data_IF_870931562215
#
_entry.id   IF_870931562215
#
_cell.length_a   1.000
_cell.length_b   1.000
_cell.length_c   1.000
_cell.angle_alpha   90.00
_cell.angle_beta   90.00
_cell.angle_gamma   90.00
#
_symmetry.space_group_name_H-M   'P 1'
#
loop_
_entity.id
_entity.type
_entity.pdbx_description
1 polymer ?
#
# COMPACT_ATOMS: atom_id res chain seq x y z
N UNK A 1 3.22 17.79 -2.33
CA UNK A 1 3.98 16.15 -2.81
C UNK A 1 4.97 15.98 -2.18
N UNK A 2 6.21 16.96 -2.32
CA UNK A 2 7.26 16.60 -1.10
C UNK A 2 7.18 15.95 -0.15
N UNK A 3 6.34 17.46 0.60
CA UNK A 3 6.36 17.17 2.41
C UNK A 3 5.49 15.81 2.55
N UNK A 4 4.34 15.45 1.75
CA UNK A 4 3.40 14.49 2.05
C UNK A 4 4.48 13.40 1.48
N UNK A 5 5.58 13.19 1.14
CA UNK A 5 6.35 12.13 0.70
C UNK A 5 7.15 11.88 2.13
N UNK A 6 7.94 13.00 2.00
CA UNK A 6 8.60 12.92 3.11
C UNK A 6 7.80 12.18 4.86
N UNK A 7 6.76 12.76 4.68
CA UNK A 7 5.87 12.79 5.79
C UNK A 7 5.65 10.80 5.95
N UNK A 8 5.28 10.32 4.65
CA UNK A 8 5.14 9.12 4.48
C UNK A 8 5.89 7.78 4.64
N UNK A 9 7.57 9.03 4.12
CA UNK A 9 8.69 7.94 4.48
C UNK A 9 9.01 7.93 6.04
N UNK A 10 8.84 9.20 6.62
CA UNK A 10 9.14 8.90 7.90
C UNK A 10 8.05 8.26 8.59
N UNK A 11 6.94 8.02 8.42
CA UNK A 11 5.94 7.05 8.96
C UNK A 11 6.05 6.06 8.73
N UNK A 12 6.45 5.47 7.60
CA UNK A 12 6.58 4.24 6.93
C UNK A 12 8.09 3.51 7.85
N UNK A 13 9.10 4.30 8.29
CA UNK A 13 10.00 3.72 9.01
C UNK A 13 9.81 3.86 10.08
N UNK A 14 9.25 4.87 10.79
CA UNK A 14 8.86 4.62 12.39
C UNK A 14 7.96 3.46 12.47
N UNK A 15 7.08 3.15 11.65
CA UNK A 15 6.35 1.72 11.57
C UNK A 15 7.03 0.82 12.01
N UNK A 16 8.45 0.48 11.43
CA UNK A 16 9.53 -1.04 11.26
C UNK A 16 9.98 -0.59 13.14
N UNK A 17 9.88 0.77 13.50
CA UNK A 17 10.75 1.07 14.70
C UNK A 17 9.14 0.25 15.76
N UNK A 18 8.39 0.89 15.79
CA UNK A 18 7.07 0.47 16.87
C UNK A 18 6.56 -0.73 16.75
N UNK A 19 7.18 -2.18 15.68
CA UNK A 19 6.94 -3.48 15.62
C UNK A 19 6.81 -3.94 14.32
N UNK A 20 6.17 -3.07 13.14
CA UNK A 20 6.27 -4.26 12.15
C UNK A 20 7.36 -4.72 11.50
N UNK A 21 7.51 -5.49 10.79
CA UNK A 21 8.75 -6.43 10.42
C UNK A 21 9.50 -5.07 9.61
N UNK A 22 10.83 -5.04 10.07
CA UNK A 22 11.85 -3.95 9.41
C UNK A 22 11.65 -3.86 7.81
N UNK A 23 11.86 -5.05 6.95
CA UNK A 23 11.63 -4.78 5.29
C UNK A 23 10.40 -4.53 5.07
N UNK A 24 9.41 -4.18 5.73
CA UNK A 24 8.02 -4.38 5.45
C UNK A 24 7.12 -2.58 5.78
N UNK A 25 7.35 -2.38 7.03
CA UNK A 25 6.93 -0.66 6.86
C UNK A 25 5.53 -0.14 7.01
N UNK A 26 4.94 -0.07 5.83
CA UNK A 26 3.60 0.16 5.24
C UNK A 26 3.45 -0.52 4.09
N UNK A 27 3.68 -1.87 3.62
CA UNK A 27 3.54 -2.50 2.62
C UNK A 27 2.41 -3.08 2.31
N UNK A 28 1.68 -2.29 1.76
CA UNK A 28 0.10 -2.85 1.05
C UNK A 28 -0.27 -4.44 0.80
N UNK A 29 1.06 -4.88 0.00
CA UNK A 29 1.40 -5.91 -0.50
C UNK A 29 1.30 -6.92 0.41
N UNK A 30 2.02 -6.74 1.17
CA UNK A 30 2.68 -7.39 2.37
C UNK A 30 1.11 -7.95 3.35
N UNK A 31 0.50 -6.50 3.44
CA UNK A 31 -0.32 -6.32 4.79
C UNK A 31 -1.91 -6.96 4.39
N UNK A 32 -2.31 -7.13 3.29
CA UNK A 32 -3.12 -7.88 2.20
C UNK A 32 -2.79 -9.09 2.14
N UNK A 33 -1.87 -9.69 2.11
CA UNK A 33 -1.69 -10.88 2.17
C UNK A 33 -1.53 -11.63 4.14
N UNK A 34 -0.96 -10.77 4.84
CA UNK A 34 -1.24 -10.89 6.05
C UNK A 34 -3.13 -10.61 6.94
N UNK A 35 -3.66 -10.38 6.34
CA UNK A 35 -5.33 -10.17 6.48
C UNK A 35 -5.59 -11.18 5.56
N UNK A 36 -5.45 -11.63 4.55
CA UNK A 36 -5.71 -13.06 3.81
C UNK A 36 -5.55 -14.50 4.56
N UNK A 37 -4.32 -14.41 5.46
CA UNK A 37 -3.64 -15.23 6.26
C UNK A 37 -5.16 -15.40 7.70
N UNK A 38 -4.97 -14.18 8.10
CA UNK A 38 -5.94 -13.99 9.40
C UNK A 38 -7.10 -14.04 9.42
N UNK A 39 -7.66 -13.99 8.20
CA UNK A 39 -9.12 -14.07 7.83
C UNK A 39 -9.11 -15.66 7.18
N UNK A 40 -8.31 -16.68 7.56
CA UNK A 40 -8.28 -18.07 6.99
C UNK A 40 -8.30 -18.31 5.52
N UNK A 41 -7.88 -17.16 4.69
CA UNK A 41 -8.13 -17.73 3.37
C UNK A 41 -6.83 -18.19 2.67
N UNK A 42 -5.84 -18.09 3.16
CA UNK A 42 -4.83 -19.37 3.58
C UNK A 42 -4.17 -19.82 4.58
N UNK A 43 -3.45 -21.01 4.68
CA UNK A 43 -3.12 -21.66 5.75
C UNK A 43 -1.58 -21.61 6.14
N UNK A 44 -1.06 -20.81 5.66
CA UNK A 44 0.63 -20.32 5.83
C UNK A 44 0.86 -19.81 7.25
N UNK A 45 0.90 -20.46 8.24
CA UNK A 45 1.02 -20.32 9.40
C UNK A 45 1.79 -18.74 10.23
N UNK A 46 2.54 -18.35 9.23
CA UNK A 46 3.85 -17.29 9.70
C UNK A 46 3.39 -16.40 9.21
N UNK A 47 2.49 -15.90 8.67
CA UNK A 47 1.78 -14.95 7.65
C UNK A 47 0.28 -14.81 7.92
N UNK A 48 -0.31 -14.79 9.25
CA UNK A 48 -1.76 -14.54 9.53
C UNK A 48 -1.46 -13.62 10.70
N UNK A 49 -2.41 -12.17 9.92
CA UNK A 49 -2.51 -11.07 10.84
C UNK A 49 -3.52 -10.20 10.35
N UNK A 50 -4.68 -10.13 10.80
CA UNK A 50 -5.92 -9.09 10.76
C UNK A 50 -4.89 -7.52 10.77
N UNK A 51 -4.38 -6.47 9.79
CA UNK A 51 -4.05 -5.83 9.98
C UNK A 51 -4.25 -4.15 9.87
N UNK A 52 -4.59 -3.57 11.23
CA UNK A 52 -5.69 -2.33 11.31
C UNK A 52 -4.71 -1.59 10.41
N UNK A 53 -3.55 -1.19 9.83
CA UNK A 53 -3.13 0.26 9.23
C UNK A 53 -4.00 -0.20 7.87
N UNK A 54 -4.10 -1.36 6.99
CA UNK A 54 -5.06 -0.81 6.05
C UNK A 54 -6.41 -0.34 6.14
N UNK A 55 -6.91 -1.21 7.50
CA UNK A 55 -8.65 -0.32 7.98
C UNK A 55 -8.30 0.92 7.96
N UNK A 56 -7.07 1.58 8.51
CA UNK A 56 -6.99 2.81 8.58
C UNK A 56 -6.21 3.83 7.44
N UNK A 57 -5.91 3.00 6.14
CA UNK A 57 -5.66 3.98 5.20
C UNK A 57 -7.05 3.92 4.43
N UNK A 58 -7.84 3.09 4.35
CA UNK A 58 -9.27 3.01 3.44
C UNK A 58 -10.08 4.15 4.18
N UNK A 59 -10.20 4.16 5.85
CA UNK A 59 -11.03 5.08 6.16
C UNK A 59 -10.30 6.66 6.20
N UNK A 60 -9.40 6.60 6.50
CA UNK A 60 -8.68 7.60 6.54
C UNK A 60 -8.71 8.59 4.99
N UNK A 61 -8.70 7.95 3.93
CA UNK A 61 -8.84 8.07 2.58
C UNK A 61 -10.57 8.51 2.47
N UNK A 62 -11.21 7.49 2.95
CA UNK A 62 -12.52 7.79 2.90
C UNK A 62 -13.24 8.79 3.59
N UNK A 63 -12.43 9.40 4.93
CA UNK A 63 -12.99 10.32 5.30
C UNK A 63 -12.25 12.11 4.97
N UNK A 64 -11.07 11.79 4.71
CA UNK A 64 -10.78 12.72 3.20
C UNK A 64 -11.76 12.93 2.29
N UNK A 65 -11.83 11.88 1.24
CA UNK A 65 -12.80 12.31 0.36
C UNK A 65 -13.91 12.66 0.54
N UNK A 66 -14.64 12.57 1.17
CA UNK A 66 -15.77 13.09 2.21
C UNK A 66 -15.70 14.49 2.50
N UNK A 67 -14.71 14.88 3.25
CA UNK A 67 -14.68 16.48 3.91
C UNK A 67 -14.14 17.27 2.76
N UNK A 68 -13.56 16.82 1.72
CA UNK A 68 -13.04 17.55 0.77
C UNK A 68 -13.98 17.70 -0.35
N UNK A 69 -15.45 17.14 -0.53
CA UNK A 69 -16.39 16.90 -1.58
C UNK A 69 -15.91 15.91 -2.85
N UNK A 70 -14.72 15.08 -2.93
CA UNK A 70 -13.95 14.60 -3.57
C UNK A 70 -14.90 12.79 -4.15
N UNK A 71 -15.72 12.63 -2.96
CA UNK A 71 -16.13 11.44 -2.75
C UNK A 71 -17.08 11.23 -4.05
N UNK A 72 -16.97 10.09 -5.06
CA UNK A 72 -17.34 10.06 -6.38
C UNK A 72 -17.10 8.22 -6.38
N UNK A 73 -18.32 7.38 -6.20
CA UNK A 73 -18.80 6.56 -6.13
C UNK A 73 -19.30 6.01 -8.03
N UNK A 74 -17.60 4.86 -8.52
CA UNK A 74 -17.42 4.92 -9.92
C UNK A 74 -17.31 3.60 -9.97
N UNK A 75 -17.68 2.63 -10.68
CA UNK A 75 -17.67 1.41 -11.47
C UNK A 75 -16.64 1.00 -12.43
N UNK A 76 -15.78 -0.03 -12.75
CA UNK A 76 -15.34 -0.50 -13.45
C UNK A 76 -16.20 -1.12 -14.77
N UNK A 77 -15.74 -0.77 -16.21
CA UNK A 77 -16.17 -1.63 -16.84
C UNK A 77 -14.73 -2.86 -16.76
N UNK A 78 -15.37 -4.03 -17.31
CA UNK A 78 -14.83 -5.56 -17.67
C UNK A 78 -14.47 -5.89 -15.89
N UNK A 79 -15.09 -6.24 -15.14
CA UNK A 79 -14.74 -7.27 -13.67
C UNK A 79 -14.05 -7.52 -13.89
N UNK A 80 -14.07 -8.93 -14.84
CA UNK A 80 -12.66 -9.51 -15.21
C UNK A 80 -11.70 -9.35 -15.47
N UNK A 81 -11.45 -8.88 -16.44
CA UNK A 81 -10.23 -8.25 -16.85
C UNK A 81 -9.15 -7.39 -15.61
N UNK A 82 -9.85 -6.76 -14.54
CA UNK A 82 -9.44 -5.77 -14.00
C UNK A 82 -9.18 -6.67 -12.39
N UNK A 83 -9.70 -7.91 -12.48
CA UNK A 83 -9.42 -8.48 -11.06
C UNK A 83 -8.60 -9.86 -11.83
N UNK A 84 -8.31 -10.28 -13.02
CA UNK A 84 -7.01 -11.05 -13.09
C UNK A 84 -5.74 -9.98 -13.29
N UNK A 85 -5.56 -8.55 -13.22
CA UNK A 85 -4.46 -7.71 -13.53
C UNK A 85 -4.06 -7.99 -12.32
N UNK A 86 -5.59 -7.25 -10.72
CA UNK A 86 -4.77 -7.33 -9.55
C UNK A 86 -4.40 -8.63 -9.48
N UNK A 87 -5.06 -9.92 -9.19
CA UNK A 87 -4.58 -10.85 -9.46
C UNK A 87 -2.64 -11.19 -9.53
N UNK A 88 -2.50 -10.79 -10.67
CA UNK A 88 -0.88 -10.86 -11.49
C UNK A 88 -0.06 -9.75 -10.58
N UNK A 89 -0.89 -8.79 -10.24
CA UNK A 89 0.05 -7.56 -9.46
C UNK A 89 0.50 -8.26 -8.26
N UNK A 90 -0.81 -8.86 -7.53
CA UNK A 90 -0.31 -9.52 -5.71
C UNK A 90 0.47 -10.77 -6.48
N UNK A 91 0.11 -12.08 -7.26
CA UNK A 91 1.25 -12.59 -7.11
C UNK A 91 2.76 -12.23 -7.27
N UNK A 92 2.78 -11.42 -8.50
CA UNK A 92 4.16 -10.68 -9.06
C UNK A 92 4.71 -10.09 -7.55
N UNK A 93 3.77 -9.24 -6.76
CA UNK A 93 4.00 -8.70 -5.88
C UNK A 93 5.14 -9.25 -4.29
N UNK A 94 3.89 -11.10 -4.63
CA UNK A 94 4.62 -11.65 -3.41
C UNK A 94 5.91 -12.80 -3.52
N UNK A 95 5.63 -13.13 -5.21
CA UNK A 95 6.78 -13.87 -5.33
C UNK A 95 8.16 -13.39 -5.76
N UNK A 96 8.47 -12.20 -6.41
CA UNK A 96 9.56 -11.17 -6.54
C UNK A 96 9.56 -9.91 -5.47
N UNK A 97 9.11 -10.35 -4.65
CA UNK A 97 8.94 -9.09 -3.38
C UNK A 97 8.77 -7.97 -3.86
N UNK A 98 8.65 -7.70 -5.30
CA UNK A 98 8.95 -6.71 -5.47
C UNK A 98 7.61 -5.13 -5.57
N UNK A 99 6.96 -4.86 -4.05
CA UNK A 99 6.52 -4.20 -3.70
C UNK A 99 6.85 -2.52 -3.52
N UNK A 100 6.91 -1.71 -4.38
CA UNK A 100 7.51 -0.49 -4.58
C UNK A 100 7.81 0.22 -3.15
N UNK A 101 6.97 0.33 -2.27
CA UNK A 101 6.96 0.46 -0.86
C UNK A 101 8.14 -0.11 0.09
N UNK A 102 8.44 -1.23 -0.10
CA UNK A 102 8.89 -2.35 0.29
C UNK A 102 10.60 -2.07 -0.07
N UNK A 103 10.59 -2.00 -1.73
CA UNK A 103 11.52 -1.96 -1.98
C UNK A 103 12.26 -0.29 -1.68
N UNK A 104 11.72 0.83 -2.04
CA UNK A 104 12.19 2.23 -1.54
C UNK A 104 12.69 1.81 -0.11
N UNK A 105 11.81 1.33 0.89
CA UNK A 105 12.29 0.97 2.63
C UNK A 105 13.65 0.41 2.46
N UNK A 106 13.71 -1.23 1.51
CA UNK A 106 15.17 -1.76 1.90
C UNK A 106 16.12 -0.53 1.24
N UNK A 107 16.16 -0.26 0.42
CA UNK A 107 16.92 0.96 -0.36
C UNK A 107 17.23 1.73 0.37
N UNK A 108 16.32 2.19 1.33
CA UNK A 108 16.14 3.43 2.17
C UNK A 108 17.57 2.96 3.73
N UNK A 109 17.33 1.74 3.80
CA UNK A 109 18.55 0.60 5.17
C UNK A 109 19.22 0.35 4.84
N UNK A 110 19.90 0.47 3.29
CA UNK A 110 21.48 -0.23 3.12
C UNK A 110 21.09 -0.97 1.99
N UNK A 111 19.77 -2.19 2.11
CA UNK A 111 19.71 -3.01 0.92
C UNK A 111 19.56 -2.84 -0.45
N UNK A 112 21.04 -3.22 -1.38
CA UNK A 112 20.77 -3.32 -2.62
C UNK A 112 20.21 -3.55 -3.22
N UNK A 113 19.25 -5.08 -2.86
CA UNK A 113 18.32 -5.78 -3.38
C UNK A 113 17.24 -5.21 -3.72
N UNK A 114 17.00 -3.80 -3.08
CA UNK A 114 16.02 -2.70 -3.37
C UNK A 114 16.48 -2.61 -4.59
N UNK A 115 17.44 -2.12 -5.22
CA UNK A 115 17.39 -1.88 -6.62
C UNK A 115 16.62 -2.78 -7.95
N UNK A 116 17.04 -4.02 -7.52
CA UNK A 116 16.78 -5.07 -8.79
C UNK A 116 14.65 -5.30 -8.51
N UNK A 117 14.22 -5.03 -7.36
CA UNK A 117 12.71 -4.52 -6.87
C UNK A 117 12.53 -3.78 -7.77
N UNK A 118 13.18 -2.46 -7.49
CA UNK A 118 12.78 -0.95 -8.53
C UNK A 118 13.10 -1.45 -9.99
N UNK A 119 13.76 -2.07 -10.58
CA UNK A 119 14.18 -2.27 -11.51
C UNK A 119 13.09 -3.02 -12.42
N UNK A 120 12.21 -4.11 -11.31
CA UNK A 120 11.70 -5.11 -12.08
C UNK A 120 10.05 -3.94 -12.56
N UNK A 121 9.84 -3.36 -11.23
CA UNK A 121 8.61 -2.27 -11.04
C UNK A 121 8.54 -1.58 -12.25
N UNK A 122 9.52 -0.96 -13.03
CA UNK A 122 9.94 0.14 -13.91
C UNK A 122 10.16 -0.56 -15.02
N UNK A 123 10.72 -1.99 -15.73
CA UNK A 123 10.11 -2.76 -16.49
C UNK A 123 8.95 -2.83 -16.75
N UNK A 124 8.27 -3.39 -15.99
CA UNK A 124 6.76 -3.64 -15.98
C UNK A 124 6.24 -2.40 -16.36
N UNK A 125 6.47 -1.52 -15.26
CA UNK A 125 5.59 -0.24 -15.67
C UNK A 125 5.42 0.06 -17.15
N UNK A 126 7.32 0.01 -17.60
CA UNK A 126 7.60 0.64 -19.30
C UNK A 126 6.56 -0.21 -20.00
N UNK A 127 6.48 -1.91 -20.18
CA UNK A 127 5.91 -2.98 -20.71
C UNK A 127 4.06 -2.39 -20.58
N UNK A 128 3.91 -2.02 -19.47
CA UNK A 128 2.38 -1.57 -19.74
C UNK A 128 2.28 -0.22 -20.17
N UNK A 129 2.90 0.70 -20.14
CA UNK A 129 3.00 2.07 -20.73
C UNK A 129 3.11 1.42 -22.42
N UNK A 130 3.68 0.89 -23.01
CA UNK A 130 3.73 0.21 -24.41
C UNK A 130 2.41 -0.36 -24.71
N UNK A 131 1.67 -1.12 -24.07
CA UNK A 131 0.38 -1.27 -24.32
C UNK A 131 -0.61 -0.07 -23.84
N UNK A 132 -0.46 0.43 -23.16
CA UNK A 132 -1.29 1.83 -23.43
C UNK A 132 -0.74 3.17 -24.73
N UNK A 133 0.19 3.07 -24.88
CA UNK A 133 0.39 3.61 -26.33
C UNK A 133 -0.25 2.99 -27.69
N UNK A 134 -0.27 1.37 -27.74
CA UNK A 134 -0.96 0.89 -28.48
C UNK A 134 -2.57 0.75 -28.50
N UNK A 135 -3.46 1.74 -27.42
CA UNK A 135 -4.95 1.91 -27.32
C UNK A 135 -5.15 0.98 -26.29
N UNK A 136 -4.48 0.28 -25.72
CA UNK A 136 -5.30 -0.91 -24.58
C UNK A 136 -5.98 0.30 -23.67
N UNK A 137 -7.12 0.04 -23.46
CA UNK A 137 -8.26 0.74 -22.38
C UNK A 137 -8.68 0.00 -21.57
N UNK A 138 -9.10 0.00 -20.25
CA UNK A 138 -9.99 -0.94 -19.43
C UNK A 138 -11.29 -0.43 -19.55
N UNK A 139 -11.90 0.10 -20.21
CA UNK A 139 -12.97 0.97 -20.75
C UNK A 139 -13.55 2.24 -19.64
N UNK A 140 -14.39 2.66 -20.03
CA UNK A 140 -15.07 4.14 -19.06
C UNK A 140 -15.62 3.37 -17.84
N UNK A 141 -15.27 4.54 -16.72
CA UNK A 141 -15.88 4.11 -15.66
C UNK A 141 -17.24 4.98 -14.98
N UNK A 142 -18.16 3.92 -15.21
CA UNK A 142 -19.50 4.40 -14.53
C UNK A 142 -20.09 5.01 -13.95
N UNK A 143 -20.72 5.66 -13.19
CA UNK A 143 -21.46 6.26 -12.12
C UNK A 143 -22.24 5.36 -11.34
N UNK A 144 -21.81 5.07 -10.05
CA UNK A 144 -22.55 4.18 -9.56
C UNK A 144 -23.59 4.70 -8.61
N UNK A 145 -24.49 4.08 -7.64
CA UNK A 145 -25.41 4.66 -6.66
C UNK A 145 -24.24 4.95 -5.95
N UNK A 146 -24.33 5.94 -4.51
CA UNK A 146 -23.44 6.25 -3.18
C UNK A 146 -23.21 4.78 -2.45
N UNK A 147 -24.90 4.42 -2.69
CA UNK A 147 -24.40 3.48 -1.51
C UNK A 147 -23.49 1.81 -1.68
N UNK A 148 -22.67 2.05 -2.77
CA UNK A 148 -22.09 0.94 -3.79
C UNK A 148 -20.86 1.41 -2.96
N UNK A 149 -20.33 2.71 -3.28
CA UNK A 149 -19.14 3.16 -2.29
C UNK A 149 -18.77 2.89 -1.06
N UNK A 150 -19.36 2.77 -0.68
CA UNK A 150 -19.66 2.73 0.69
C UNK A 150 -19.64 1.33 1.43
N UNK A 151 -19.60 0.06 0.87
CA UNK A 151 -19.27 -1.19 0.94
C UNK A 151 -18.26 -1.28 1.24
N UNK A 152 -17.03 -0.64 0.66
CA UNK A 152 -15.45 -0.72 0.86
C UNK A 152 -15.05 -0.03 2.50
N UNK A 153 -15.42 0.74 2.75
CA UNK A 153 -15.59 1.43 3.97
C UNK A 153 -15.90 0.54 5.30
N UNK A 154 -17.48 -0.09 5.02
CA UNK A 154 -17.77 -0.92 5.60
C UNK A 154 -17.34 -1.88 6.28
N UNK A 155 -16.96 -2.48 4.93
CA UNK A 155 -15.96 -3.98 5.27
C UNK A 155 -14.87 -3.53 6.14
N UNK A 156 -13.76 -2.52 5.70
CA UNK A 156 -12.92 -2.30 6.87
C UNK A 156 -13.35 -2.09 7.99
N UNK A 157 -14.07 -1.37 7.98
CA UNK A 157 -14.92 -1.29 9.64
C UNK A 157 -15.26 -2.48 10.68
N UNK A 158 -15.91 -3.65 10.04
CA UNK A 158 -16.10 -4.67 10.11
C UNK A 158 -14.37 -5.57 10.22
N UNK A 159 -13.76 -5.76 9.42
CA UNK A 159 -12.43 -6.13 9.55
C UNK A 159 -11.74 -5.67 11.24
N UNK A 160 -11.68 -4.01 11.27
CA UNK A 160 -11.57 -3.52 12.42
C UNK A 160 -11.63 -4.24 13.59
N UNK A 161 -13.07 -4.20 13.36
CA UNK A 161 -13.98 -4.61 14.42
C UNK A 161 -13.58 -6.47 14.68
N UNK A 162 -13.05 -7.29 13.85
CA UNK A 162 -12.74 -8.28 13.92
C UNK A 162 -11.55 -8.83 14.70
N UNK A 163 -10.39 -7.53 14.38
CA UNK A 163 -8.81 -7.52 15.31
C UNK A 163 -9.53 -6.93 16.92
N UNK A 164 -10.49 -7.12 16.92
CA UNK A 164 -10.82 -6.46 18.26
C UNK A 164 -11.51 -7.77 19.29
N UNK A 165 -12.54 -8.09 18.66
CA UNK A 165 -13.40 -8.88 19.15
C UNK A 165 -12.53 -10.54 19.32
N UNK A 166 -11.21 -10.76 18.14
CA UNK A 166 -10.56 -11.46 18.30
C UNK A 166 -11.67 -13.09 18.23
N UNK A 167 -12.53 -13.33 17.42
CA UNK A 167 -13.45 -14.49 16.99
C UNK A 167 -12.29 -15.94 17.18
N UNK A 168 -12.74 -16.85 17.23
CA UNK A 168 -11.87 -18.21 17.11
C UNK A 168 -11.28 -18.45 15.74
N UNK A 169 -12.07 -18.55 14.48
CA UNK A 169 -11.87 -18.32 13.17
C UNK A 169 -10.75 -17.23 12.51
N UNK A 170 -10.41 -16.60 13.07
CA UNK A 170 -9.34 -15.46 13.05
C UNK A 170 -8.08 -16.01 13.32
N UNK A 171 -7.03 -16.32 12.37
CA UNK A 171 -5.56 -16.80 13.16
C UNK A 171 -5.11 -15.73 12.97
N UNK A 172 -4.10 -16.50 14.51
CA UNK A 172 -2.76 -14.97 14.50
C UNK A 172 -1.56 -16.09 14.80
N UNK A 173 -0.48 -15.59 14.19
CA UNK A 173 1.02 -16.12 14.00
C UNK A 173 1.43 -15.94 15.20
N UNK A 174 2.30 -16.87 16.09
CA UNK A 174 3.22 -16.93 16.92
C UNK A 174 4.54 -16.72 16.60
N UNK A 175 4.91 -16.69 15.04
CA UNK A 175 6.39 -16.71 14.36
C UNK A 175 6.57 -16.06 13.37
N UNK A 176 7.01 -15.25 12.67
CA UNK A 176 7.64 -14.92 11.52
C UNK A 176 6.98 -13.22 11.21
N UNK A 177 6.75 -13.06 10.49
CA UNK A 177 6.35 -11.27 9.59
C UNK A 177 4.63 -10.82 10.13
N UNK A 178 4.25 -12.07 10.41
CA UNK A 178 2.33 -11.91 10.72
C UNK A 178 2.56 -11.60 12.48
N UNK A 179 3.58 -12.16 13.08
CA UNK A 179 3.88 -11.79 14.86
C UNK A 179 4.49 -10.69 15.19
N UNK A 180 4.88 -9.72 13.81
CA UNK A 180 5.12 -8.61 14.03
C UNK A 180 4.52 -7.49 13.83
N UNK A 181 3.81 -6.84 14.78
CA UNK A 181 2.56 -6.31 14.74
C UNK A 181 2.98 -4.57 16.15
N UNK A 182 2.62 -3.69 14.99
CA UNK A 182 2.33 -2.50 15.80
C UNK A 182 1.43 -2.61 16.48
N UNK A 183 0.95 -1.73 17.92
CA UNK A 183 0.44 -1.33 18.70
C UNK A 183 -1.28 -1.23 17.90
N UNK A 184 -2.55 -1.54 18.37
CA UNK A 184 -3.49 -1.18 17.37
C UNK A 184 -4.03 -0.08 17.45
N UNK A 185 -3.82 0.27 17.89
CA UNK A 185 -4.03 2.22 18.12
C UNK A 185 -3.44 3.26 17.66
N UNK A 186 -2.05 2.50 17.56
CA UNK A 186 -1.12 3.15 16.57
C UNK A 186 -1.11 3.05 15.24
N UNK A 187 -1.21 1.82 14.48
CA UNK A 187 -1.49 1.47 13.68
C UNK A 187 -3.01 2.15 12.81
N UNK A 188 -3.85 2.10 13.91
CA UNK A 188 -4.96 3.00 13.47
C UNK A 188 -4.99 4.24 13.09
N UNK A 189 -3.98 4.91 13.89
CA UNK A 189 -3.90 6.58 14.07
C UNK A 189 -3.04 6.58 13.00
N UNK A 190 -2.25 6.27 12.31
CA UNK A 190 -0.84 6.17 11.34
C UNK A 190 -1.67 5.90 10.10
N UNK A 191 -2.65 4.90 10.15
CA UNK A 191 -3.29 4.23 9.41
C UNK A 191 -4.21 5.74 8.55
N UNK A 192 -5.08 6.61 9.67
CA UNK A 192 -5.52 7.46 9.17
C UNK A 192 -4.93 8.29 8.66
N UNK A 193 -4.16 9.21 9.23
CA UNK A 193 -3.63 9.91 8.94
C UNK A 193 -3.03 9.95 7.14
N UNK A 194 -1.98 8.52 7.29
CA UNK A 194 -1.91 8.12 5.52
C UNK A 194 -2.81 8.18 4.74
N UNK A 195 -3.64 7.66 5.04
CA UNK A 195 -5.07 7.93 4.69
C UNK A 195 -5.79 8.87 3.79
N UNK A 196 -5.38 9.67 4.79
CA UNK A 196 -5.65 11.72 4.21
C UNK A 196 -4.54 11.73 3.30
N UNK A 197 -3.53 11.72 3.75
CA UNK A 197 -2.46 11.89 2.89
C UNK A 197 -2.52 11.68 1.52
N UNK A 198 -2.47 9.95 1.61
CA UNK A 198 -2.43 9.69 -0.17
C UNK A 198 -3.61 10.06 -0.22
N UNK A 199 -4.91 10.10 -0.03
CA UNK A 199 -6.11 10.84 -0.81
C UNK A 199 -6.07 12.11 -1.44
N UNK A 200 -4.98 12.90 -0.59
CA UNK A 200 -5.07 14.51 -1.18
C UNK A 200 -3.75 14.12 -2.19
N UNK A 201 -2.97 13.96 -2.19
CA UNK A 201 -1.24 13.71 -3.23
C UNK A 201 -1.76 12.55 -4.32
N UNK A 202 -2.60 11.48 -4.56
CA UNK A 202 -3.10 10.70 -4.88
C UNK A 202 -1.46 10.06 -5.32
N UNK A 203 -0.60 9.83 -4.32
CA UNK A 203 0.72 9.30 -4.66
C UNK A 203 0.42 7.79 -5.15
N UNK A 204 1.20 7.69 -6.07
CA UNK A 204 1.13 6.00 -6.79
C UNK A 204 2.50 6.06 -7.37
N UNK A 205 2.79 5.14 -7.00
CA UNK A 205 5.15 4.53 -7.49
C UNK A 205 4.58 4.44 -8.69
N UNK A 206 3.55 3.47 -9.18
CA UNK A 206 3.51 2.74 -10.72
C UNK A 206 3.22 4.25 -11.31
N UNK A 207 2.21 5.60 -11.32
CA UNK A 207 1.89 6.24 -11.68
C UNK A 207 3.00 7.54 -11.99
N UNK A 208 4.09 7.54 -10.59
CA UNK A 208 5.29 8.54 -11.06
C UNK A 208 5.68 8.13 -11.97
N UNK A 209 6.20 6.68 -12.02
CA UNK A 209 6.83 6.20 -13.15
C UNK A 209 6.38 6.14 -14.76
N UNK A 210 5.12 5.96 -14.78
CA UNK A 210 3.98 5.82 -15.69
C UNK A 210 4.47 7.46 -16.44
N UNK A 211 4.00 8.98 -15.30
CA UNK A 211 4.10 10.41 -15.84
C UNK A 211 5.52 10.69 -16.13
N UNK A 212 6.32 10.32 -15.68
CA UNK A 212 7.92 10.60 -15.87
C UNK A 212 7.97 10.51 -17.38
N UNK A 213 8.35 9.00 -17.74
CA UNK A 213 8.05 8.16 -18.81
C UNK A 213 6.92 8.60 -19.86
N UNK A 214 5.38 8.83 -19.89
CA UNK A 214 4.86 9.30 -21.28
C UNK A 214 4.98 10.71 -21.12
N UNK A 215 4.43 11.53 -19.90
CA UNK A 215 4.37 12.92 -19.99
C UNK A 215 5.41 14.26 -19.66
N UNK A 216 6.65 13.10 -18.76
CA UNK A 216 7.84 13.87 -18.38
C UNK A 216 7.49 14.88 -17.42
N UNK A 217 6.47 14.40 -16.52
CA UNK A 217 5.98 15.36 -15.53
C UNK A 217 6.76 14.46 -13.81
N UNK A 218 7.85 14.96 -13.16
CA UNK A 218 8.11 15.08 -12.33
C UNK A 218 7.62 15.28 -10.86
N UNK A 219 6.15 15.67 -10.51
CA UNK A 219 5.55 15.91 -9.66
C UNK A 219 5.22 14.75 -8.80
N UNK A 220 4.46 13.65 -9.27
CA UNK A 220 4.53 12.18 -8.78
C UNK A 220 6.05 11.41 -8.49
N UNK A 221 7.35 11.77 -9.42
CA UNK A 221 8.55 11.34 -8.77
C UNK A 221 8.95 11.99 -7.77
N UNK A 222 8.65 13.56 -7.38
CA UNK A 222 9.34 14.46 -6.64
C UNK A 222 8.52 13.53 -5.23
N UNK A 223 7.62 12.91 -5.38
CA UNK A 223 6.85 12.51 -3.92
C UNK A 223 7.97 11.05 -3.58
N UNK A 224 8.05 10.19 -4.48
CA UNK A 224 8.71 8.98 -4.29
C UNK A 224 10.08 9.12 -3.87
N UNK A 225 10.95 10.11 -4.39
CA UNK A 225 12.24 10.67 -4.03
C UNK A 225 12.24 11.00 -2.73
N UNK A 226 11.37 11.79 -2.33
CA UNK A 226 10.90 12.46 -0.63
C UNK A 226 10.66 11.55 -0.16
N UNK A 227 10.09 10.30 0.39
CA UNK A 227 9.63 9.17 0.61
C UNK A 227 11.12 8.19 0.91
N UNK A 228 11.94 8.47 -0.15
CA UNK A 228 13.21 7.63 0.00
C UNK A 228 14.08 8.74 0.96
N UNK A 229 14.14 9.76 1.09
CA UNK A 229 14.83 10.54 2.08
C UNK A 229 14.66 10.62 2.83
N UNK A 230 13.01 10.95 2.97
CA UNK A 230 12.13 10.68 4.78
C UNK A 230 12.49 9.51 5.05
N UNK A 231 12.40 8.36 4.47
CA UNK A 231 12.96 6.47 5.11
C UNK A 231 14.45 6.86 5.61
N UNK A 232 15.15 6.95 4.46
CA UNK A 232 16.34 7.42 4.96
C UNK A 232 17.05 7.88 5.86
N UNK A 233 16.25 9.32 6.45
CA UNK A 233 16.84 10.14 7.51
C UNK A 233 16.32 9.29 9.07
N UNK A 234 15.49 8.74 9.10
CA UNK A 234 15.04 7.94 9.98
C UNK A 234 15.63 6.60 10.31
N UNK A 235 15.89 6.23 9.17
CA UNK A 235 17.06 4.99 8.95
C UNK A 235 18.20 5.11 9.79
N UNK A 236 18.44 6.41 9.23
CA UNK A 236 20.27 6.96 9.66
C UNK A 236 20.30 7.19 10.92
N UNK A 237 19.13 7.88 11.46
CA UNK A 237 18.81 8.91 12.76
C UNK A 237 19.15 7.60 13.79
N UNK A 238 18.33 6.06 13.69
CA UNK A 238 18.09 4.81 13.93
C UNK A 238 19.57 4.09 14.31
N UNK A 239 20.37 4.20 13.40
CA UNK A 239 21.34 3.88 13.23
C UNK A 239 21.19 2.31 12.44
N UNK A 240 20.37 1.86 11.55
CA UNK A 240 19.87 1.10 10.96
C UNK A 240 20.42 0.96 9.45
N UNK A 241 21.07 1.89 9.01
CA UNK A 241 22.04 1.33 7.93
C UNK A 241 23.37 0.73 8.05
N UNK A 242 22.94 -0.37 7.43
CA UNK A 242 23.64 -1.36 6.84
C UNK A 242 24.61 -1.31 5.59
#
# INVERSE_FOLDING_TARGET
>A
MVVAGLVFGVLAALMTEWGNPANMGICIACFLRDIAGGLGLHRAGVVQYIRPEIAGFVLGAFVAAFAFREFRARGGSYPIVRFMLGAFVMIGALVFLGCPVRAVLRLAGGDLDGITALGGVVVGAAIGIFFLRRGFNLGRAARMKSAAGWVIPVAMLGILLLVIVKPAFVFFSESGPGSFHVPIATAVVVGLAVGVLAQRTRMCFVGGWRDLMMVKDTYLFGGIAAFLVGAFIVNAALGHIE
#
